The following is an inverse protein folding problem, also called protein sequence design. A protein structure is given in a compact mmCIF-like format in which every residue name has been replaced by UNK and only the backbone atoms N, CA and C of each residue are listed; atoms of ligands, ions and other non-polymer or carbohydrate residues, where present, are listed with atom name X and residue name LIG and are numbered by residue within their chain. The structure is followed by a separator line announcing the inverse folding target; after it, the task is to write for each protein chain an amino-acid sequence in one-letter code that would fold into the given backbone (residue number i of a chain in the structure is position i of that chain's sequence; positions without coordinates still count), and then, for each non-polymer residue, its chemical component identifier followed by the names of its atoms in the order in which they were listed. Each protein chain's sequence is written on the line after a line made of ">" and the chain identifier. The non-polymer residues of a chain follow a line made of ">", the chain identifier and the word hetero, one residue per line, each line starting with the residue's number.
data_IF_627764442287
#
_entry.id   IF_627764442287
#
_cell.length_a   1.000
_cell.length_b   1.000
_cell.length_c   1.000
_cell.angle_alpha   90.00
_cell.angle_beta   90.00
_cell.angle_gamma   90.00
#
_symmetry.space_group_name_H-M   'P 1'
#
loop_
_entity.id
_entity.type
_entity.pdbx_description
1 polymer ?
#
# COMPACT_ATOMS: atom_id res chain seq x y z
N UNK A 1 -19.30 -2.84 11.51
CA UNK A 1 -19.03 -1.52 12.07
C UNK A 1 -19.41 -1.17 13.57
N UNK A 2 -18.76 -0.77 14.51
CA UNK A 2 -19.06 -0.41 15.95
C UNK A 2 -18.94 0.65 15.85
N UNK A 3 -18.78 2.05 15.24
CA UNK A 3 -19.24 3.02 15.45
C UNK A 3 -18.76 3.79 13.75
N UNK A 4 -19.04 5.54 13.54
CA UNK A 4 -19.19 6.15 12.44
C UNK A 4 -18.04 7.30 13.12
N UNK A 5 -16.97 7.59 12.36
CA UNK A 5 -16.32 8.93 12.84
C UNK A 5 -16.62 9.83 12.10
N UNK A 6 -17.14 10.81 12.33
CA UNK A 6 -17.52 11.93 12.09
C UNK A 6 -16.59 12.78 10.95
N UNK A 7 -16.42 13.56 9.88
CA UNK A 7 -15.27 13.67 8.88
C UNK A 7 -14.05 12.53 8.45
N UNK A 8 -13.69 11.35 9.15
CA UNK A 8 -13.10 10.58 8.83
C UNK A 8 -12.82 10.26 7.09
N UNK A 9 -13.79 10.10 6.29
CA UNK A 9 -13.44 10.09 4.51
C UNK A 9 -12.95 11.14 4.16
N UNK A 10 -12.94 12.77 4.58
CA UNK A 10 -12.53 14.00 4.21
C UNK A 10 -11.28 13.32 4.73
N UNK A 11 -10.98 13.61 6.09
CA UNK A 11 -9.68 13.43 6.49
C UNK A 11 -8.42 12.20 5.58
N UNK A 12 -9.63 11.34 5.45
CA UNK A 12 -8.42 10.47 4.45
C UNK A 12 -8.42 10.67 2.99
N UNK A 13 -8.96 11.37 2.13
CA UNK A 13 -9.01 11.98 1.27
C UNK A 13 -8.50 12.93 1.01
N UNK A 14 -7.52 13.57 2.19
CA UNK A 14 -6.65 14.76 1.84
C UNK A 14 -5.09 14.08 2.11
N UNK A 15 -5.24 13.00 3.33
CA UNK A 15 -4.11 12.29 3.51
C UNK A 15 -3.78 11.63 2.48
N UNK A 16 -4.22 10.92 1.74
CA UNK A 16 -4.02 10.20 0.64
C UNK A 16 -3.52 11.00 -0.64
N UNK A 17 -4.20 12.08 -0.69
CA UNK A 17 -3.31 13.47 -1.43
C UNK A 17 -2.31 13.81 -1.25
N UNK A 18 -1.77 13.76 0.04
CA UNK A 18 -0.53 14.32 0.22
C UNK A 18 0.35 13.03 0.23
N UNK A 19 0.18 12.20 0.34
CA UNK A 19 0.92 11.54 0.65
C UNK A 19 1.43 10.96 -1.01
N UNK A 20 0.15 10.95 -1.53
CA UNK A 20 0.40 10.81 -3.63
C UNK A 20 1.27 12.00 -4.10
N UNK A 21 1.16 13.09 -3.38
CA UNK A 21 2.07 14.37 -4.28
C UNK A 21 3.19 13.90 -3.60
N UNK A 22 3.55 13.61 -2.17
CA UNK A 22 5.00 13.56 -2.01
C UNK A 22 5.37 12.40 -2.75
N UNK A 23 5.14 11.40 -2.02
CA UNK A 23 5.96 10.32 -3.39
C UNK A 23 5.89 10.47 -4.61
N UNK A 24 5.05 11.12 -5.72
CA UNK A 24 5.05 11.72 -6.95
C UNK A 24 6.49 12.95 -7.25
N UNK A 25 6.99 13.73 -5.71
CA UNK A 25 8.08 14.31 -5.70
C UNK A 25 9.38 13.98 -5.65
N UNK A 26 9.43 12.26 -5.52
CA UNK A 26 10.93 11.61 -4.89
C UNK A 26 10.61 10.63 -6.55
N UNK A 27 9.69 10.87 -7.36
CA UNK A 27 9.71 9.97 -8.42
C UNK A 27 8.93 8.62 -8.23
N UNK A 28 7.99 8.54 -7.39
CA UNK A 28 7.19 7.02 -7.26
C UNK A 28 6.00 6.97 -7.59
N UNK A 29 5.61 6.49 -9.05
CA UNK A 29 4.68 7.00 -9.97
C UNK A 29 3.06 6.23 -9.10
N UNK A 30 2.34 7.44 -9.51
CA UNK A 30 0.91 6.69 -8.61
C UNK A 30 -0.41 6.94 -9.23
N UNK A 31 -1.48 6.99 -9.17
CA UNK A 31 -2.61 6.99 -10.09
C UNK A 31 -3.36 8.84 -9.93
N UNK A 32 -3.14 9.31 -8.54
CA UNK A 32 -3.48 10.78 -8.25
C UNK A 32 -2.80 12.09 -9.53
N UNK A 33 -4.35 12.52 -10.24
CA UNK A 33 -3.79 13.49 -10.76
C UNK A 33 -4.14 14.98 -10.33
N UNK A 34 -5.60 14.48 -9.58
CA UNK A 34 -5.39 16.00 -8.66
C UNK A 34 -6.52 15.83 -7.91
N UNK A 35 -7.29 16.57 -6.64
CA UNK A 35 -8.37 16.37 -5.84
C UNK A 35 -9.62 17.23 -6.62
N UNK A 36 -10.49 17.13 -6.39
CA UNK A 36 -11.73 17.71 -6.73
C UNK A 36 -12.44 18.63 -5.96
N UNK A 37 -12.61 17.55 -4.60
CA UNK A 37 -13.35 18.18 -3.29
C UNK A 37 -12.99 17.41 -2.67
N UNK A 38 -13.76 17.86 -0.96
CA UNK A 38 -13.48 17.03 -0.08
C UNK A 38 -13.22 15.64 -0.11
N UNK A 39 -13.94 15.11 -0.90
CA UNK A 39 -14.06 13.71 -1.09
C UNK A 39 -13.94 12.87 -1.92
N UNK A 40 -13.33 13.88 -3.30
CA UNK A 40 -13.38 13.13 -4.50
C UNK A 40 -11.97 13.82 -4.80
N UNK A 41 -11.13 12.69 -6.03
CA UNK A 41 -9.88 12.89 -6.33
C UNK A 41 -10.19 12.08 -7.85
N UNK A 42 -9.48 13.11 -8.82
CA UNK A 42 -9.39 12.65 -10.30
C UNK A 42 -7.95 11.82 -10.51
N UNK A 43 -8.22 10.75 -11.05
CA UNK A 43 -7.61 9.94 -10.68
C UNK A 43 -6.82 9.14 -12.42
N UNK A 44 -6.16 8.33 -12.43
CA UNK A 44 -5.71 7.56 -13.79
C UNK A 44 -6.33 6.12 -13.62
N UNK A 45 -6.95 6.31 -14.61
CA UNK A 45 -7.58 5.00 -15.25
C UNK A 45 -6.58 3.88 -15.17
N UNK A 46 -6.37 2.76 -14.54
CA UNK A 46 -5.11 1.46 -14.90
C UNK A 46 -6.01 0.37 -14.65
N UNK A 47 -5.23 -0.86 -15.21
CA UNK A 47 -5.91 -2.31 -15.09
C UNK A 47 -5.18 -2.65 -13.70
N UNK A 48 -5.88 -2.74 -12.42
CA UNK A 48 -5.57 -3.24 -11.48
C UNK A 48 -4.88 -4.74 -11.28
N UNK A 49 -3.64 -4.97 -10.61
CA UNK A 49 -2.98 -5.79 -10.58
C UNK A 49 -3.85 -6.45 -9.01
N UNK A 50 -4.43 -7.82 -9.31
CA UNK A 50 -5.80 -8.54 -8.26
C UNK A 50 -4.80 -9.14 -6.78
N UNK A 51 -3.32 -7.75 -6.79
CA UNK A 51 -2.84 -8.16 -5.19
C UNK A 51 -3.00 -6.68 -4.45
N UNK A 52 -2.49 -7.25 -2.89
CA UNK A 52 -2.81 -6.58 -2.23
C UNK A 52 -1.06 -6.76 -1.78
N UNK A 53 -0.42 -5.58 -1.77
CA UNK A 53 1.04 -5.91 -1.41
C UNK A 53 1.43 -5.26 0.73
N UNK A 54 1.75 -5.69 1.06
CA UNK A 54 1.68 -5.37 2.56
C UNK A 54 3.37 -5.18 2.82
N UNK A 55 3.91 -4.25 3.55
CA UNK A 55 4.85 -4.01 4.08
C UNK A 55 5.16 -4.11 5.35
N UNK A 56 5.53 -4.75 6.42
CA UNK A 56 5.94 -5.02 7.64
C UNK A 56 7.07 -4.77 8.42
N UNK A 57 7.25 -3.33 9.13
CA UNK A 57 8.27 -3.05 9.87
C UNK A 57 8.32 -3.96 11.01
N UNK A 58 7.06 -4.15 11.79
CA UNK A 58 7.15 -4.70 13.02
C UNK A 58 6.19 -6.03 13.12
N UNK A 59 6.28 -7.46 14.05
CA UNK A 59 5.14 -7.76 14.23
C UNK A 59 3.75 -7.36 14.30
N UNK A 60 2.85 -7.38 13.73
CA UNK A 60 1.48 -7.18 14.37
C UNK A 60 0.31 -7.98 13.29
N UNK A 61 -0.93 -8.30 14.34
CA UNK A 61 -2.23 -8.50 13.37
C UNK A 61 -2.21 -10.12 12.95
N UNK A 62 -2.11 -10.35 11.80
CA UNK A 62 -2.00 -11.52 11.18
C UNK A 62 -0.74 -12.24 11.16
N UNK A 63 0.36 -11.30 11.18
CA UNK A 63 1.76 -11.83 10.95
C UNK A 63 2.30 -12.68 12.37
N UNK A 64 1.71 -11.82 13.67
CA UNK A 64 2.23 -12.00 14.90
C UNK A 64 1.56 -13.39 14.56
N UNK A 65 0.08 -13.26 14.81
CA UNK A 65 -0.80 -14.70 15.02
C UNK A 65 -0.14 -16.05 14.30
N UNK A 66 0.14 -15.59 12.68
CA UNK A 66 0.38 -16.48 11.62
C UNK A 66 2.27 -17.28 12.63
N UNK A 67 2.64 -16.49 12.81
CA UNK A 67 4.44 -17.03 12.89
C UNK A 67 4.42 -17.02 14.53
N UNK A 68 3.80 -16.80 15.30
CA UNK A 68 3.93 -16.76 17.42
C UNK A 68 4.51 -16.04 17.22
N UNK A 69 4.70 -14.68 17.19
CA UNK A 69 5.33 -13.48 17.53
C UNK A 69 5.04 -12.22 18.51
N UNK A 70 5.51 -12.08 19.17
CA UNK A 70 4.68 -11.02 20.42
C UNK A 70 4.57 -9.96 18.96
N UNK A 71 3.33 -8.90 19.34
CA UNK A 71 2.94 -8.11 18.80
C UNK A 71 4.12 -6.61 19.05
N UNK A 72 4.34 -5.87 18.53
CA UNK A 72 5.42 -4.90 18.79
C UNK A 72 6.96 -5.17 18.32
N UNK A 73 7.40 -7.24 17.83
CA UNK A 73 8.13 -7.79 17.89
C UNK A 73 8.90 -6.41 16.65
N UNK A 74 10.26 -5.93 16.68
CA UNK A 74 11.32 -4.95 15.59
C UNK A 74 11.49 -6.53 14.73
N UNK A 75 11.37 -6.39 13.38
CA UNK A 75 11.73 -6.88 12.43
C UNK A 75 13.05 -7.13 11.82
N UNK A 76 13.68 -7.69 11.67
CA UNK A 76 15.09 -7.51 10.75
C UNK A 76 15.43 -6.55 10.03
N UNK A 77 14.37 -6.45 9.13
CA UNK A 77 13.92 -5.25 7.60
C UNK A 77 13.03 -5.58 7.33
N UNK A 78 12.38 -4.82 6.43
CA UNK A 78 10.90 -4.74 6.34
C UNK A 78 10.73 -6.13 5.48
N UNK A 79 9.38 -6.72 5.24
CA UNK A 79 9.06 -7.88 4.57
C UNK A 79 8.47 -7.04 3.78
N UNK A 80 8.06 -7.83 2.65
CA UNK A 80 6.81 -7.55 1.66
C UNK A 80 6.23 -8.74 1.79
N UNK A 81 4.65 -8.88 1.43
CA UNK A 81 3.85 -10.22 1.79
C UNK A 81 2.88 -9.90 0.75
N UNK A 82 2.78 -10.78 -0.27
CA UNK A 82 1.15 -10.75 -1.16
C UNK A 82 0.35 -11.40 -0.77
N UNK A 83 -1.16 -10.73 -0.81
CA UNK A 83 -1.92 -11.08 -0.50
C UNK A 83 -3.02 -11.07 -1.77
N UNK A 84 -3.94 -12.40 -2.10
CA UNK A 84 -4.66 -12.13 -3.25
C UNK A 84 -5.66 -11.45 -2.94
N UNK A 85 -5.97 -10.42 -3.61
CA UNK A 85 -7.42 -9.25 -3.70
C UNK A 85 -8.42 -9.79 -3.92
N UNK A 86 -9.36 -10.92 -3.11
CA UNK A 86 -10.50 -12.06 -3.35
C UNK A 86 -11.71 -11.90 -1.69
N UNK A 87 -11.72 -10.79 -1.83
CA UNK A 87 -12.95 -10.70 -0.70
C UNK A 87 -13.68 -11.58 0.04
N UNK A 88 -14.06 -12.55 -1.17
CA UNK A 88 -14.57 -14.19 -0.72
C UNK A 88 -13.41 -15.16 -0.35
N UNK A 89 -12.06 -15.28 -0.25
CA UNK A 89 -11.51 -15.48 0.34
C UNK A 89 -10.83 -15.53 1.49
N UNK A 90 -11.09 -13.74 1.94
CA UNK A 90 -10.22 -13.24 2.90
C UNK A 90 -9.40 -12.88 2.35
N UNK A 91 -8.49 -12.79 1.86
CA UNK A 91 -7.63 -12.04 1.03
C UNK A 91 -6.13 -13.06 1.09
N UNK A 92 -6.29 -14.02 1.04
CA UNK A 92 -5.86 -15.36 1.25
C UNK A 92 -3.73 -14.96 1.20
N UNK A 93 -2.56 -14.92 1.92
CA UNK A 93 -1.36 -14.96 1.50
C UNK A 93 -1.16 -15.26 0.75
N UNK A 94 -0.59 -15.26 -0.65
CA UNK A 94 0.19 -15.95 -1.33
C UNK A 94 1.79 -16.07 -1.57
N UNK A 95 2.32 -16.80 -2.34
CA UNK A 95 3.92 -16.67 -3.10
C UNK A 95 3.67 -16.36 -4.29
N UNK A 96 5.14 -15.82 -4.75
CA UNK A 96 5.37 -15.43 -6.06
C UNK A 96 5.15 -16.28 -6.75
N UNK A 97 5.40 -17.71 -6.49
CA UNK A 97 5.18 -19.08 -7.32
C UNK A 97 3.58 -19.04 -7.62
N UNK A 98 2.70 -18.20 -7.09
CA UNK A 98 1.26 -18.53 -7.17
C UNK A 98 1.04 -17.13 -8.21
N UNK A 99 1.40 -16.24 -7.49
CA UNK A 99 1.33 -14.69 -8.98
C UNK A 99 1.31 -15.43 -9.88
N UNK A 100 2.85 -15.77 -10.24
CA UNK A 100 3.48 -15.85 -11.43
C UNK A 100 2.69 -16.95 -12.28
N UNK A 101 2.75 -18.18 -11.74
CA UNK A 101 1.86 -19.40 -12.37
C UNK A 101 0.09 -18.91 -12.72
N UNK A 102 -0.17 -18.18 -11.86
CA UNK A 102 -1.66 -17.61 -12.09
C UNK A 102 -2.15 -16.50 -13.27
N UNK A 103 -0.80 -16.12 -13.67
CA UNK A 103 -0.76 -14.48 -14.58
C UNK A 103 -1.15 -13.54 -14.36
N UNK A 104 -0.93 -13.54 -12.87
CA UNK A 104 -1.50 -11.86 -12.02
C UNK A 104 -0.63 -10.90 -12.15
N UNK A 105 0.77 -10.96 -12.15
CA UNK A 105 2.18 -10.58 -12.34
C UNK A 105 3.51 -11.29 -12.76
N UNK A 106 4.19 -10.75 -13.78
CA UNK A 106 5.12 -11.50 -14.02
C UNK A 106 6.40 -11.06 -13.34
N UNK A 107 7.37 -11.91 -13.45
CA UNK A 107 9.05 -11.68 -12.35
C UNK A 107 9.08 -10.41 -12.16
N UNK A 108 9.13 -9.94 -13.94
CA UNK A 108 9.74 -8.21 -13.77
C UNK A 108 8.83 -7.19 -12.91
N UNK A 109 7.90 -7.23 -12.94
CA UNK A 109 6.38 -6.19 -12.37
C UNK A 109 6.36 -6.79 -10.58
N UNK A 110 7.18 -8.00 -10.48
CA UNK A 110 6.70 -8.15 -8.69
C UNK A 110 8.27 -7.86 -8.20
N UNK A 111 9.64 -7.54 -8.93
CA UNK A 111 10.64 -6.96 -8.92
C UNK A 111 10.43 -5.59 -8.56
N UNK A 112 9.98 -5.12 -9.46
CA UNK A 112 9.47 -3.40 -9.79
C UNK A 112 8.52 -3.35 -8.22
N UNK A 113 7.13 -3.86 -8.01
CA UNK A 113 6.46 -3.79 -7.01
C UNK A 113 7.22 -3.67 -5.77
N UNK A 114 8.48 -4.59 -5.82
CA UNK A 114 8.92 -4.72 -4.07
C UNK A 114 9.94 -3.81 -3.97
N UNK A 115 10.78 -3.23 -5.09
CA UNK A 115 11.53 -2.19 -4.91
C UNK A 115 10.62 -0.52 -4.78
N UNK A 116 9.72 -0.49 -5.54
CA UNK A 116 8.26 0.73 -5.49
C UNK A 116 8.26 0.70 -3.43
N UNK A 117 7.69 -0.41 -3.28
CA UNK A 117 7.09 -0.65 -2.07
C UNK A 117 7.92 -0.82 -0.37
N UNK A 118 9.05 -0.66 -0.91
CA UNK A 118 10.09 -0.35 -0.27
C UNK A 118 10.58 1.14 0.21
N UNK A 119 10.68 1.70 -1.21
CA UNK A 119 10.66 3.24 -1.11
C UNK A 119 9.68 3.73 -0.66
N UNK A 120 8.31 3.66 -1.01
CA UNK A 120 7.15 3.94 -0.37
C UNK A 120 7.46 4.04 1.49
N UNK A 121 7.99 2.70 1.95
CA UNK A 121 8.11 2.57 2.98
C UNK A 121 8.91 2.76 3.80
N UNK A 122 10.25 3.51 3.52
CA UNK A 122 11.15 4.74 3.80
C UNK A 122 10.55 5.83 3.97
N UNK A 123 9.86 6.27 2.65
CA UNK A 123 9.06 7.81 2.45
C UNK A 123 8.00 7.79 4.05
N UNK A 124 7.20 6.90 4.16
CA UNK A 124 6.31 6.96 4.75
C UNK A 124 6.60 6.99 6.60
N UNK A 125 7.96 5.99 6.73
CA UNK A 125 8.34 6.01 7.79
C UNK A 125 9.00 7.57 8.12
N UNK A 126 10.23 8.14 7.53
CA UNK A 126 10.21 9.24 7.78
C UNK A 126 9.23 10.34 8.09
N UNK A 127 8.46 10.31 7.25
CA UNK A 127 7.23 11.37 7.55
C UNK A 127 6.45 11.04 9.01
N UNK A 128 6.35 9.85 9.36
CA UNK A 128 5.37 9.29 10.42
C UNK A 128 6.28 9.24 11.64
N UNK A 129 7.80 9.51 11.59
CA UNK A 129 8.86 9.43 12.48
C UNK A 129 8.95 10.85 12.92
N UNK A 130 8.90 11.88 11.85
CA UNK A 130 9.04 13.17 12.31
C UNK A 130 7.58 13.95 13.24
N UNK A 131 6.40 13.40 13.24
CA UNK A 131 5.50 13.49 14.45
C UNK A 131 5.49 12.62 15.30
N UNK A 132 6.50 11.63 15.68
CA UNK A 132 6.00 10.43 16.71
C UNK A 132 5.75 9.65 16.64
N UNK A 133 5.22 9.48 15.36
CA UNK A 133 4.05 7.99 14.83
C UNK A 133 5.20 7.25 14.21
N UNK A 134 5.06 5.79 14.73
CA UNK A 134 5.48 4.95 14.39
C UNK A 134 4.99 4.08 13.03
N UNK A 135 5.39 4.02 11.92
CA UNK A 135 4.42 3.04 11.03
C UNK A 135 5.06 1.45 11.39
N UNK A 136 4.34 0.95 11.82
CA UNK A 136 3.77 -0.72 12.03
C UNK A 136 3.85 -1.35 10.87
N UNK A 137 3.01 -1.28 9.52
CA UNK A 137 2.80 -1.71 8.59
C UNK A 137 1.83 -0.98 7.77
N UNK A 138 1.76 -1.41 6.79
CA UNK A 138 0.90 -0.36 5.84
C UNK A 138 0.57 -1.66 4.51
N UNK A 139 -0.66 -0.99 3.57
CA UNK A 139 -1.11 -1.55 2.64
C UNK A 139 -1.18 -0.70 1.12
N UNK A 140 -0.31 -1.57 0.00
CA UNK A 140 -0.41 -0.74 -1.12
C UNK A 140 -1.29 -2.05 -2.33
N UNK A 141 -1.76 -0.84 -3.06
CA UNK A 141 -2.46 -1.57 -4.54
C UNK A 141 -1.64 -1.14 -5.41
N UNK A 142 -1.69 -2.18 -6.77
CA UNK A 142 -0.30 -1.58 -8.14
C UNK A 142 -1.65 -1.30 -8.68
N UNK A 143 -1.52 -0.60 -9.86
CA UNK A 143 -2.02 -0.56 -11.16
C UNK A 143 -1.06 -0.85 -12.92
N UNK A 144 -1.94 -1.61 -13.59
CA UNK A 144 -0.88 -1.21 -14.93
C UNK A 144 -1.57 -0.10 -15.48
N UNK A 145 -0.73 1.14 -15.59
CA UNK A 145 -1.30 2.08 -16.33
C UNK A 145 -0.56 2.46 -17.80
N UNK A 146 -1.37 2.86 -18.93
CA UNK A 146 -0.70 3.27 -20.53
C UNK A 146 -0.69 4.68 -20.67
N UNK A 147 0.49 4.94 -20.77
CA UNK A 147 0.98 6.26 -21.53
C UNK A 147 2.06 6.51 -22.65
N UNK A 148 1.60 6.66 -23.74
CA UNK A 148 2.06 6.82 -24.93
C UNK A 148 2.67 5.37 -25.25
N UNK A 149 1.85 4.29 -25.54
CA UNK A 149 1.55 2.95 -25.80
C UNK A 149 3.14 2.58 -24.81
N UNK A 150 3.21 2.62 -23.49
CA UNK A 150 4.31 2.32 -22.34
C UNK A 150 3.36 2.12 -21.34
N UNK A 151 3.63 0.90 -20.82
CA UNK A 151 3.00 0.40 -19.78
C UNK A 151 4.08 0.62 -18.84
N UNK A 152 3.19 1.03 -17.58
CA UNK A 152 4.11 1.13 -16.40
C UNK A 152 3.23 1.00 -15.33
N UNK A 153 4.03 0.68 -14.59
CA UNK A 153 3.48 -0.07 -12.93
C UNK A 153 2.93 1.54 -12.29
N UNK A 154 2.49 1.89 -11.90
CA UNK A 154 1.88 2.80 -10.86
C UNK A 154 0.54 2.52 -9.17
N UNK A 155 1.43 3.14 -8.73
CA UNK A 155 0.64 2.95 -7.07
C UNK A 155 -1.11 3.74 -7.74
N UNK A 156 -2.13 2.62 -6.85
CA UNK A 156 -3.03 2.95 -6.74
C UNK A 156 -3.79 2.75 -5.40
N UNK A 157 -4.91 2.73 -5.92
CA UNK A 157 -5.71 2.83 -4.70
C UNK A 157 -5.60 3.70 -3.45
N UNK A 158 -5.43 3.83 -2.19
CA UNK A 158 -5.54 5.06 -1.26
C UNK A 158 -4.28 4.69 -0.52
N UNK A 159 -3.93 5.46 0.08
CA UNK A 159 -2.77 5.54 1.37
C UNK A 159 -3.22 6.35 2.43
N UNK A 160 -3.78 6.05 3.55
CA UNK A 160 -4.74 6.79 4.68
C UNK A 160 -4.06 5.62 5.72
N UNK A 161 -4.51 6.53 6.96
CA UNK A 161 -4.47 5.83 8.08
C UNK A 161 -5.11 4.32 8.34
N UNK A 162 -6.35 4.02 6.89
CA UNK A 162 -7.12 3.32 6.65
C UNK A 162 -6.07 1.91 6.29
N UNK A 163 -5.57 1.88 5.55
CA UNK A 163 -4.42 1.33 4.61
C UNK A 163 -2.76 1.04 5.82
N UNK A 164 -3.07 2.04 7.03
CA UNK A 164 -1.57 1.93 7.59
C UNK A 164 -1.91 1.57 9.42
N UNK A 165 -1.01 0.84 9.81
CA UNK A 165 -1.57 0.86 11.36
C UNK A 165 0.12 1.58 11.80
N UNK A 166 -0.56 2.49 12.38
CA UNK A 166 0.46 3.74 13.18
C UNK A 166 0.28 3.51 14.51
N UNK A 167 1.15 3.66 15.23
CA UNK A 167 1.65 3.79 16.71
C UNK A 167 2.36 4.46 17.14
N UNK A 168 1.74 5.44 18.46
CA UNK A 168 2.23 6.48 18.99
C UNK A 168 3.42 6.15 20.53
#
# INVERSE_FOLDING_TARGET
>A
KTATIKGKGVLNNLLSEHFMIGLSSIGIPNHLVRRLNMREQLIKSCEIIPLEVVVRNLAAGSMSKRLGLAEGTILPRPIVEFYYKKDELSDPLVTEEHIISFNWATRIELEEIVSIALRVNDFISGMMNSVNITLIDFKLEFGRYIEDEVKKLIIADEISPDSCRLWD
#
